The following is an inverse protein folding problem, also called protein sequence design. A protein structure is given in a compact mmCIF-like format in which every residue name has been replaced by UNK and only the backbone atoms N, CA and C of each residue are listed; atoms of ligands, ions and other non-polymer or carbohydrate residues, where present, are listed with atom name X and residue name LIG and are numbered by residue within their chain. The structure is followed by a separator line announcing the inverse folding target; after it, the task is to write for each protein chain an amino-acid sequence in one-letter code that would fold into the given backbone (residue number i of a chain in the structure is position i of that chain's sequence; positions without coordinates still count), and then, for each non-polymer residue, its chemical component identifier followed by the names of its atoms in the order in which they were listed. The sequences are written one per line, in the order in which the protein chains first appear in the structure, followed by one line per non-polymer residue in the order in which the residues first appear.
data_IF_267412838378
#
_entry.id   IF_267412838378
#
_cell.length_a   1.000
_cell.length_b   1.000
_cell.length_c   1.000
_cell.angle_alpha   90.00
_cell.angle_beta   90.00
_cell.angle_gamma   90.00
#
_symmetry.space_group_name_H-M   'P 1'
#
loop_
_entity.id
_entity.type
_entity.pdbx_description
1 polymer ?
#
# COMPACT_ATOMS: atom_id res chain seq x y z
N UNK A 1 -55.81 -10.82 39.53
CA UNK A 1 -54.67 -9.80 40.06
C UNK A 1 -52.77 -9.67 39.80
N UNK A 2 -52.56 -8.94 40.14
CA UNK A 2 -51.04 -8.36 39.65
C UNK A 2 -50.20 -9.70 40.57
N UNK A 3 -49.13 -9.51 39.14
CA UNK A 3 -47.59 -9.00 40.21
C UNK A 3 -46.53 -8.41 38.57
N UNK A 4 -46.21 -7.34 39.15
CA UNK A 4 -45.18 -6.66 38.31
C UNK A 4 -44.00 -7.08 38.70
N UNK A 5 -43.29 -7.35 38.03
CA UNK A 5 -41.65 -7.53 38.53
C UNK A 5 -40.89 -6.45 37.84
N UNK A 6 -40.28 -5.74 39.20
CA UNK A 6 -39.22 -4.90 39.67
C UNK A 6 -37.73 -5.20 39.04
N UNK A 7 -37.13 -3.84 37.94
CA UNK A 7 -35.89 -4.14 38.01
C UNK A 7 -34.70 -3.60 38.82
N UNK A 8 -34.28 -4.04 39.70
CA UNK A 8 -33.23 -3.53 40.07
C UNK A 8 -32.07 -3.17 39.75
N UNK A 9 -31.63 -1.84 39.48
CA UNK A 9 -30.17 -1.49 39.28
C UNK A 9 -29.60 -1.45 40.31
N UNK A 10 -27.92 -2.01 40.10
CA UNK A 10 -27.13 -2.00 41.29
C UNK A 10 -25.71 -1.23 40.17
N UNK A 11 -25.44 0.28 40.77
CA UNK A 11 -24.29 0.58 40.68
C UNK A 11 -23.30 -0.07 41.44
N UNK A 12 -22.52 -0.32 40.56
CA UNK A 12 -21.00 -0.80 41.89
C UNK A 12 -19.80 0.08 41.01
N UNK A 13 -19.42 1.13 42.22
CA UNK A 13 -18.24 2.21 41.89
C UNK A 13 -16.71 1.11 42.10
N UNK A 14 -16.43 1.92 41.16
CA UNK A 14 -14.80 0.83 41.11
C UNK A 14 -14.00 2.33 41.52
N UNK A 15 -12.68 2.13 42.49
CA UNK A 15 -11.96 2.85 42.99
C UNK A 15 -10.99 3.20 42.19
N UNK A 16 -10.87 4.00 41.75
CA UNK A 16 -9.12 4.96 40.70
C UNK A 16 -8.33 5.05 42.28
N UNK A 17 -7.34 4.10 41.67
CA UNK A 17 -5.95 4.47 42.36
C UNK A 17 -5.12 5.28 41.52
N UNK A 18 -4.37 6.46 42.04
CA UNK A 18 -3.88 7.31 41.97
C UNK A 18 -2.39 7.24 41.57
N UNK A 19 -1.74 7.46 40.04
CA UNK A 19 -0.61 7.44 40.03
C UNK A 19 0.72 8.50 40.64
N UNK A 20 1.07 8.74 41.50
CA UNK A 20 1.59 9.78 42.01
C UNK A 20 3.30 9.62 41.12
N UNK A 21 3.59 10.50 40.76
CA UNK A 21 4.54 11.09 39.71
C UNK A 21 6.12 10.59 40.76
N UNK A 22 6.94 10.02 40.02
CA UNK A 22 8.24 9.57 40.29
C UNK A 22 9.04 10.48 39.49
N UNK A 23 9.51 11.71 39.79
CA UNK A 23 10.81 12.33 38.85
C UNK A 23 11.96 11.70 39.44
N UNK A 24 12.86 11.05 38.56
CA UNK A 24 14.14 10.61 39.56
C UNK A 24 15.37 11.49 38.61
N UNK A 25 15.58 12.22 38.95
CA UNK A 25 16.54 13.19 39.07
C UNK A 25 18.40 12.54 38.35
N UNK A 26 18.83 12.46 37.44
CA UNK A 26 19.99 12.08 37.30
C UNK A 26 21.06 13.18 37.08
N UNK A 27 21.44 14.12 37.48
CA UNK A 27 22.77 14.84 37.31
C UNK A 27 24.63 13.89 37.08
N UNK A 28 24.95 14.41 36.49
CA UNK A 28 26.20 13.81 36.42
C UNK A 28 27.18 12.85 36.36
N UNK A 29 27.68 12.38 35.28
CA UNK A 29 29.44 11.79 35.32
C UNK A 29 29.60 12.02 34.16
N UNK A 30 30.31 13.70 33.82
CA UNK A 30 31.78 13.41 33.06
C UNK A 30 32.68 13.19 33.56
N UNK A 31 33.33 12.47 32.86
CA UNK A 31 34.84 12.21 33.27
C UNK A 31 35.52 11.56 31.93
N UNK A 32 36.06 12.75 30.95
CA UNK A 32 37.52 13.01 30.03
C UNK A 32 37.96 11.57 29.59
N UNK A 33 38.02 11.59 27.96
CA UNK A 33 39.39 11.77 27.42
C UNK A 33 38.96 12.74 25.95
N UNK A 34 40.52 13.38 26.21
CA UNK A 34 40.34 14.76 25.21
C UNK A 34 41.51 13.88 23.63
N UNK A 35 41.36 14.61 22.60
CA UNK A 35 42.02 14.76 21.70
C UNK A 35 42.58 13.77 20.80
N UNK A 36 42.92 14.32 19.51
CA UNK A 36 42.73 14.71 18.71
C UNK A 36 42.53 14.46 17.02
N UNK A 37 41.66 15.20 16.29
CA UNK A 37 42.37 15.60 14.52
C UNK A 37 41.42 16.44 13.84
N UNK A 38 41.23 17.36 13.52
CA UNK A 38 40.23 17.64 12.70
C UNK A 38 40.68 18.04 11.15
N UNK A 39 39.84 18.54 10.53
CA UNK A 39 39.62 19.38 9.07
C UNK A 39 38.29 19.71 8.82
N UNK A 40 37.92 20.78 9.25
CA UNK A 40 37.57 22.05 8.59
C UNK A 40 36.19 22.11 7.20
N UNK A 41 35.68 22.50 7.45
CA UNK A 41 34.95 23.94 6.76
C UNK A 41 33.58 24.36 7.01
N UNK A 42 34.17 25.64 6.87
CA UNK A 42 33.30 26.45 7.51
C UNK A 42 31.36 27.20 7.18
N UNK A 43 30.39 27.50 8.33
CA UNK A 43 29.45 28.28 7.98
C UNK A 43 29.84 29.76 7.73
N UNK A 44 29.68 30.27 7.07
CA UNK A 44 29.31 31.89 7.73
C UNK A 44 28.47 32.57 7.24
N UNK A 45 27.73 32.99 7.98
CA UNK A 45 26.54 34.25 7.51
C UNK A 45 26.83 35.51 7.31
N UNK A 46 25.88 35.62 5.81
CA UNK A 46 26.01 37.69 5.39
C UNK A 46 24.67 37.80 5.30
N UNK A 47 24.89 39.36 6.02
CA UNK A 47 24.42 40.41 6.36
C UNK A 47 23.29 41.16 5.13
N UNK A 48 22.08 41.10 5.29
CA UNK A 48 21.16 42.08 4.74
C UNK A 48 21.37 43.31 4.24
N UNK A 49 21.08 43.72 3.44
CA UNK A 49 20.88 45.55 2.93
C UNK A 49 19.56 45.63 1.81
N UNK A 50 18.64 46.22 2.12
CA UNK A 50 17.26 46.70 1.76
C UNK A 50 17.59 47.27 0.25
N UNK A 51 16.09 47.21 -0.19
CA UNK A 51 15.71 48.60 -1.09
C UNK A 51 14.32 48.94 -0.91
N UNK A 52 13.89 49.68 -0.93
CA UNK A 52 12.76 50.57 -0.65
C UNK A 52 11.56 50.63 -1.67
N UNK A 53 10.62 50.15 -1.07
CA UNK A 53 9.07 51.52 -1.82
C UNK A 53 8.84 50.92 -3.09
N UNK A 54 7.64 50.31 -2.67
CA UNK A 54 5.99 51.64 -3.42
C UNK A 54 4.98 50.85 -2.97
N UNK A 55 4.30 51.42 -2.77
CA UNK A 55 2.37 51.17 -2.17
C UNK A 55 1.91 51.47 -3.20
N UNK A 56 0.70 50.09 -3.55
CA UNK A 56 -0.72 50.71 -4.04
C UNK A 56 -1.51 49.57 -3.30
N UNK A 57 -2.35 50.31 -2.77
CA UNK A 57 -3.66 49.70 -2.13
C UNK A 57 -5.09 50.04 -2.65
N UNK A 58 -5.56 48.77 -3.22
CA UNK A 58 -7.03 49.21 -3.42
C UNK A 58 -7.97 48.08 -2.80
N UNK A 59 -9.14 48.86 -2.16
CA UNK A 59 -10.06 48.30 -0.91
C UNK A 59 -10.93 47.03 -1.54
N UNK A 60 -11.19 46.49 -0.07
CA UNK A 60 -12.23 45.48 0.12
C UNK A 60 -13.55 46.42 -0.23
N UNK A 61 -15.06 45.81 -0.81
CA UNK A 61 -16.09 46.32 -0.67
C UNK A 61 -16.84 44.50 -0.70
N UNK A 62 -17.68 44.31 0.13
CA UNK A 62 -18.80 43.60 0.27
C UNK A 62 -19.94 43.94 0.05
N UNK A 63 -20.68 42.81 -0.61
CA UNK A 63 -21.90 42.90 -1.34
C UNK A 63 -22.59 41.95 -1.06
N UNK A 64 -23.02 41.46 -0.06
CA UNK A 64 -24.30 40.20 0.22
C UNK A 64 -25.32 40.14 -0.51
N UNK A 65 -26.24 39.23 -1.55
CA UNK A 65 -27.48 39.57 -1.05
C UNK A 65 -27.87 38.37 -0.95
N UNK A 66 -28.89 37.63 -0.13
CA UNK A 66 -29.87 36.66 -0.11
C UNK A 66 -30.90 36.78 -1.26
N UNK A 67 -30.95 35.35 -2.04
CA UNK A 67 -32.60 34.57 -1.76
C UNK A 67 -32.65 32.92 -2.27
N UNK A 68 -33.03 32.64 -0.84
CA UNK A 68 -33.46 30.92 -0.64
C UNK A 68 -34.91 30.76 -1.50
N UNK A 69 -34.96 30.19 -2.30
CA UNK A 69 -36.41 29.43 -2.44
C UNK A 69 -36.59 27.90 -2.53
N UNK A 70 -37.36 27.13 -1.47
CA UNK A 70 -37.89 26.08 -1.69
C UNK A 70 -38.71 25.83 -2.44
N UNK A 71 -39.01 24.75 -2.77
CA UNK A 71 -40.00 23.66 -3.25
C UNK A 71 -39.86 22.01 -3.83
N UNK A 72 -40.47 21.27 -2.51
CA UNK A 72 -40.77 20.16 -2.67
C UNK A 72 -41.82 19.47 -3.16
N UNK A 73 -41.96 18.04 -3.91
CA UNK A 73 -43.10 17.21 -4.12
C UNK A 73 -42.31 16.01 -4.79
N UNK A 74 -42.37 14.93 -3.83
CA UNK A 74 -43.62 13.79 -3.37
C UNK A 74 -43.70 12.96 -4.69
N UNK A 75 -43.24 11.50 -5.07
CA UNK A 75 -43.81 10.47 -5.17
C UNK A 75 -45.25 10.39 -5.65
N UNK A 76 -45.10 9.45 -6.85
CA UNK A 76 -45.78 8.66 -6.61
C UNK A 76 -45.58 7.07 -7.75
N UNK A 77 -46.41 5.98 -6.96
CA UNK A 77 -46.02 5.07 -7.58
C UNK A 77 -47.00 4.34 -8.38
N UNK A 78 -46.35 3.47 -9.16
CA UNK A 78 -47.79 2.52 -10.11
C UNK A 78 -46.81 1.53 -10.62
N UNK A 79 -47.34 0.55 -10.70
CA UNK A 79 -46.88 -0.93 -10.69
C UNK A 79 -46.44 -1.50 -12.15
N UNK A 80 -45.45 -1.94 -12.16
CA UNK A 80 -44.87 -3.36 -13.42
C UNK A 80 -45.54 -3.47 -14.61
N UNK A 81 -44.42 -3.40 -15.84
CA UNK A 81 -44.87 -4.68 -16.44
C UNK A 81 -43.15 -5.30 -17.12
N UNK A 82 -43.55 -6.28 -16.95
CA UNK A 82 -42.11 -7.21 -17.70
C UNK A 82 -41.94 -6.46 -19.14
N UNK A 83 -40.98 -6.19 -19.44
CA UNK A 83 -39.92 -5.83 -20.88
C UNK A 83 -38.67 -6.60 -20.70
N UNK A 84 -38.42 -7.57 -21.02
CA UNK A 84 -36.98 -7.94 -21.58
C UNK A 84 -36.50 -7.68 -22.71
N UNK A 85 -35.42 -6.30 -22.36
CA UNK A 85 -34.82 -5.94 -23.44
C UNK A 85 -33.26 -5.99 -23.14
N UNK A 86 -32.41 -6.39 -23.70
CA UNK A 86 -30.99 -6.71 -23.80
C UNK A 86 -30.79 -4.64 -23.29
N UNK A 87 -30.77 -4.38 -22.61
CA UNK A 87 -29.75 -2.96 -22.49
C UNK A 87 -28.57 -3.11 -22.85
N UNK A 88 -28.42 -2.26 -24.38
CA UNK A 88 -26.89 -1.62 -24.52
C UNK A 88 -26.49 -0.97 -23.49
N UNK A 89 -25.76 -1.36 -22.59
CA UNK A 89 -24.94 -0.34 -21.11
C UNK A 89 -24.75 0.44 -22.38
N UNK A 90 -25.23 1.82 -22.06
CA UNK A 90 -24.28 3.14 -22.39
C UNK A 90 -23.00 3.86 -21.62
N UNK A 91 -21.99 3.63 -22.58
CA UNK A 91 -20.77 3.89 -22.33
C UNK A 91 -21.50 5.04 -22.28
N UNK A 92 -20.97 6.48 -21.26
CA UNK A 92 -20.59 7.79 -21.62
C UNK A 92 -19.85 8.12 -22.96
N UNK A 93 -20.53 8.72 -23.39
CA UNK A 93 -19.87 9.60 -25.14
C UNK A 93 -18.67 9.90 -25.02
N UNK A 94 -17.22 9.44 -23.76
CA UNK A 94 -16.29 10.04 -23.82
C UNK A 94 -15.33 8.86 -24.56
N UNK A 95 -15.62 8.71 -25.87
CA UNK A 95 -14.60 7.74 -26.51
C UNK A 95 -13.57 8.20 -26.80
N UNK A 96 -13.17 9.59 -26.92
CA UNK A 96 -11.99 10.46 -27.59
C UNK A 96 -10.49 9.74 -26.43
N UNK A 97 -10.45 9.63 -25.30
CA UNK A 97 -8.92 9.54 -24.29
C UNK A 97 -8.72 7.49 -24.34
N UNK A 98 -9.45 7.30 -24.86
CA UNK A 98 -8.72 5.20 -25.02
C UNK A 98 -8.58 4.91 -26.55
N UNK A 99 -8.58 6.33 -27.61
CA UNK A 99 -8.09 5.32 -28.83
C UNK A 99 -6.57 5.44 -28.71
N UNK A 100 -6.33 4.93 -29.65
CA UNK A 100 -4.55 3.76 -29.34
C UNK A 100 -4.29 2.81 -29.29
N UNK A 101 -5.46 2.28 -28.33
CA UNK A 101 -5.32 0.71 -28.09
C UNK A 101 -5.89 -0.08 -29.14
N UNK A 102 -5.20 -0.90 -29.27
CA UNK A 102 -6.04 -1.46 -30.23
C UNK A 102 -6.49 -3.00 -29.93
N UNK A 103 -6.74 -3.32 -28.50
CA UNK A 103 -7.58 -4.20 -28.29
C UNK A 103 -8.41 -4.24 -27.61
N UNK A 104 -9.38 -5.09 -27.02
CA UNK A 104 -10.37 -4.94 -26.64
C UNK A 104 -10.94 -3.94 -25.11
N UNK A 105 -11.86 -3.63 -25.16
CA UNK A 105 -12.23 -3.20 -23.45
C UNK A 105 -12.99 -4.56 -22.83
N UNK A 106 -12.96 -4.71 -21.87
CA UNK A 106 -14.00 -5.26 -20.46
C UNK A 106 -14.71 -3.66 -20.08
N UNK A 107 -15.94 -4.55 -19.32
CA UNK A 107 -16.66 -3.00 -18.64
C UNK A 107 -17.28 -3.68 -17.08
N UNK A 108 -16.97 -2.48 -16.41
CA UNK A 108 -17.16 -3.00 -14.98
C UNK A 108 -18.45 -2.06 -14.57
N UNK A 109 -19.60 -2.18 -13.71
CA UNK A 109 -20.57 -0.96 -13.94
C UNK A 109 -20.46 -1.08 -12.08
N UNK A 110 -19.89 0.20 -11.42
CA UNK A 110 -20.41 0.32 -10.12
C UNK A 110 -21.93 0.20 -9.49
N UNK A 111 -21.69 -0.54 -8.87
CA UNK A 111 -23.14 -0.96 -8.22
C UNK A 111 -23.73 0.42 -7.43
N UNK A 112 -22.89 0.96 -6.91
CA UNK A 112 -22.70 2.18 -5.95
C UNK A 112 -23.86 3.28 -6.48
N UNK A 113 -23.45 3.48 -7.75
CA UNK A 113 -24.27 4.57 -8.55
C UNK A 113 -24.31 4.53 -10.08
N UNK A 114 -24.94 2.97 -10.49
CA UNK A 114 -24.92 2.72 -11.89
C UNK A 114 -23.56 3.19 -13.01
N UNK A 115 -22.69 3.95 -12.94
CA UNK A 115 -21.54 4.44 -13.15
C UNK A 115 -20.87 3.28 -13.88
N UNK A 116 -20.74 2.96 -15.39
CA UNK A 116 -20.09 2.57 -16.27
C UNK A 116 -18.77 3.02 -16.82
N UNK A 117 -17.91 1.60 -16.42
CA UNK A 117 -16.30 2.30 -16.60
C UNK A 117 -15.82 0.96 -17.34
N UNK A 118 -14.89 1.32 -18.34
CA UNK A 118 -14.10 -0.07 -19.12
C UNK A 118 -12.70 -0.33 -18.29
N UNK A 119 -12.37 -1.38 -18.51
CA UNK A 119 -11.95 -2.04 -18.27
C UNK A 119 -10.41 -2.60 -19.01
N UNK A 120 -9.19 -3.02 -18.98
CA UNK A 120 -8.29 -3.22 -19.40
C UNK A 120 -7.31 -4.82 -18.79
N UNK A 121 -7.18 -5.37 -19.32
CA UNK A 121 -5.77 -6.07 -18.68
C UNK A 121 -4.64 -6.04 -19.54
N UNK A 122 -3.59 -5.71 -18.93
CA UNK A 122 -2.06 -5.52 -18.66
C UNK A 122 -1.42 -6.01 -17.79
N UNK A 123 -0.77 -7.13 -18.41
CA UNK A 123 0.19 -8.45 -17.77
C UNK A 123 -1.18 -9.44 -17.07
N UNK A 124 -0.89 -9.21 -15.95
CA UNK A 124 -1.58 -10.13 -15.14
C UNK A 124 -2.69 -9.41 -14.35
N UNK A 125 -2.86 -8.11 -14.54
CA UNK A 125 -3.87 -7.35 -13.52
C UNK A 125 -5.02 -7.02 -14.78
N UNK A 126 -5.93 -6.19 -13.68
CA UNK A 126 -7.14 -5.84 -14.75
C UNK A 126 -7.38 -4.27 -14.07
N UNK A 127 -7.26 -3.49 -15.04
CA UNK A 127 -7.14 -2.15 -14.71
C UNK A 127 -8.33 -1.86 -15.19
N UNK A 128 -9.27 -0.37 -14.14
CA UNK A 128 -9.93 0.82 -14.85
C UNK A 128 -9.56 1.28 -15.96
N UNK A 129 -9.90 1.69 -17.39
CA UNK A 129 -9.49 2.66 -18.04
C UNK A 129 -10.07 4.19 -17.65
N UNK A 130 -11.01 4.84 -17.28
CA UNK A 130 -11.07 5.68 -16.71
C UNK A 130 -10.70 5.93 -14.90
N UNK A 131 -10.53 7.29 -14.50
CA UNK A 131 -10.28 7.42 -13.92
C UNK A 131 -12.01 7.00 -12.71
N UNK A 132 -11.95 7.12 -11.19
CA UNK A 132 -12.77 6.54 -10.64
C UNK A 132 -13.94 7.97 -10.81
N UNK A 133 -15.37 8.05 -10.98
CA UNK A 133 -15.93 9.19 -10.96
C UNK A 133 -17.27 9.25 -9.75
N UNK A 134 -17.35 8.15 -8.57
CA UNK A 134 -18.01 7.91 -7.47
C UNK A 134 -18.05 9.32 -6.52
N UNK A 135 -19.40 9.80 -6.23
CA UNK A 135 -19.77 10.73 -5.83
C UNK A 135 -20.17 10.47 -4.45
N UNK A 136 -20.15 8.92 -3.78
CA UNK A 136 -20.75 9.04 -2.68
C UNK A 136 -19.67 9.08 -1.75
N UNK A 137 -19.11 9.86 -1.68
CA UNK A 137 -18.11 9.76 -0.65
C UNK A 137 -17.17 11.36 -0.78
N UNK A 138 -16.42 12.28 0.24
CA UNK A 138 -15.68 13.13 -0.06
C UNK A 138 -14.87 13.16 -1.68
N UNK A 139 -15.10 14.06 -2.12
CA UNK A 139 -14.72 14.46 -3.27
C UNK A 139 -14.98 15.84 -4.47
N UNK A 140 -14.02 16.12 -4.83
CA UNK A 140 -13.95 17.65 -5.99
C UNK A 140 -13.99 17.18 -7.44
N UNK A 141 -14.51 17.89 -7.83
CA UNK A 141 -14.63 17.95 -9.48
C UNK A 141 -13.77 19.49 -9.88
N UNK A 142 -13.33 19.16 -10.86
CA UNK A 142 -12.07 19.94 -11.43
C UNK A 142 -12.61 21.35 -11.93
N UNK A 143 -11.99 22.44 -11.47
CA UNK A 143 -13.16 23.57 -11.81
C UNK A 143 -14.33 24.23 -11.06
N UNK A 144 -14.63 23.14 -9.75
CA UNK A 144 -15.73 23.24 -9.02
C UNK A 144 -17.23 22.79 -9.85
N UNK A 145 -16.66 22.05 -11.25
CA UNK A 145 -17.83 21.47 -12.13
C UNK A 145 -18.23 20.45 -11.95
N UNK A 146 -19.16 20.00 -11.57
CA UNK A 146 -19.35 18.78 -11.57
C UNK A 146 -19.66 17.98 -12.86
N UNK A 147 -20.15 18.42 -14.18
CA UNK A 147 -19.52 17.87 -15.77
C UNK A 147 -18.19 17.41 -15.72
N UNK A 148 -16.95 18.21 -15.26
CA UNK A 148 -15.91 17.38 -15.41
C UNK A 148 -15.43 16.43 -14.57
N UNK A 149 -16.02 16.02 -13.37
CA UNK A 149 -16.24 14.77 -12.92
C UNK A 149 -16.26 13.45 -14.03
N UNK A 150 -17.31 13.67 -14.63
CA UNK A 150 -17.82 12.63 -15.92
C UNK A 150 -16.99 12.73 -17.10
N UNK A 151 -16.29 14.07 -17.09
CA UNK A 151 -15.29 13.63 -18.06
C UNK A 151 -13.74 12.94 -17.93
N UNK A 152 -13.46 13.64 -16.85
CA UNK A 152 -11.95 13.08 -16.39
C UNK A 152 -11.94 12.26 -15.23
N UNK A 153 -12.88 12.32 -14.18
CA UNK A 153 -12.97 11.40 -12.70
C UNK A 153 -12.68 12.64 -11.56
N UNK A 154 -13.19 12.04 -10.49
CA UNK A 154 -12.97 12.91 -9.39
C UNK A 154 -12.12 13.34 -8.53
N UNK A 155 -11.44 14.36 -7.95
CA UNK A 155 -10.15 14.01 -6.71
C UNK A 155 -10.69 13.65 -5.78
N UNK A 156 -9.76 12.95 -5.05
CA UNK A 156 -10.42 12.15 -3.72
C UNK A 156 -9.73 12.50 -2.89
N UNK A 157 -10.12 13.12 -0.94
CA UNK A 157 -8.88 13.38 -0.46
C UNK A 157 -8.92 11.74 0.81
N UNK A 158 -7.51 11.71 1.61
CA UNK A 158 -6.90 10.75 1.70
C UNK A 158 -7.78 9.58 2.49
N UNK A 159 -8.98 10.68 3.32
CA UNK A 159 -10.22 9.91 3.79
C UNK A 159 -10.78 8.91 2.87
N UNK A 160 -11.68 9.27 2.23
CA UNK A 160 -11.69 8.46 1.14
C UNK A 160 -11.08 7.39 0.28
N UNK A 161 -9.56 7.55 0.61
CA UNK A 161 -8.91 6.27 -0.44
C UNK A 161 -8.82 4.87 1.15
N UNK A 162 -7.91 5.83 2.34
CA UNK A 162 -7.41 4.97 3.31
C UNK A 162 -8.55 4.14 4.07
N UNK A 163 -9.55 5.10 4.38
CA UNK A 163 -10.70 4.56 5.66
C UNK A 163 -11.60 4.05 4.30
N UNK A 164 -12.57 5.17 3.62
CA UNK A 164 -13.46 4.18 3.03
C UNK A 164 -13.17 3.75 2.15
N UNK A 165 -11.80 3.09 1.48
CA UNK A 165 -11.61 1.98 0.10
C UNK A 165 -12.29 2.84 -0.99
N UNK A 166 -12.54 3.59 -1.00
CA UNK A 166 -13.47 4.29 -2.19
C UNK A 166 -13.52 3.63 -4.17
N UNK A 167 -13.01 2.46 -4.01
CA UNK A 167 -13.31 1.39 -4.91
C UNK A 167 -14.38 0.50 -5.27
N UNK A 168 -15.37 0.62 -5.85
CA UNK A 168 -16.26 -0.61 -5.80
C UNK A 168 -15.87 -1.69 -5.48
N UNK A 169 -16.63 -2.65 -5.07
CA UNK A 169 -16.70 -3.93 -4.43
C UNK A 169 -16.08 -5.11 -5.44
N UNK A 170 -14.67 -5.89 -5.08
CA UNK A 170 -14.17 -6.39 -6.22
C UNK A 170 -12.93 -5.45 -6.96
N UNK A 171 -13.30 -4.31 -6.39
CA UNK A 171 -11.77 -3.41 -7.42
C UNK A 171 -10.93 -2.41 -5.55
N UNK A 172 -10.12 -2.34 -6.00
CA UNK A 172 -9.29 -1.41 -5.03
C UNK A 172 -8.65 -0.58 -5.56
N UNK A 173 -8.18 0.57 -4.44
CA UNK A 173 -7.07 1.26 -4.91
C UNK A 173 -5.52 0.66 -4.55
N UNK A 174 -5.20 0.92 -5.98
CA UNK A 174 -3.67 -0.11 -6.64
C UNK A 174 -2.93 -0.04 -5.24
N UNK A 175 -1.87 -1.03 -4.41
CA UNK A 175 -0.37 -0.79 -4.11
C UNK A 175 0.10 -0.53 -4.61
N UNK A 176 1.11 0.10 -4.38
CA UNK A 176 2.47 0.43 -4.30
C UNK A 176 3.39 -0.55 -5.71
N UNK A 177 3.50 -1.48 -4.78
CA UNK A 177 3.96 -3.45 -6.24
C UNK A 177 3.04 -3.15 -7.17
N UNK A 178 1.83 -3.18 -7.22
CA UNK A 178 0.35 -3.00 -8.46
C UNK A 178 1.11 -2.04 -9.26
N UNK A 179 1.39 -0.98 -8.99
CA UNK A 179 1.30 -0.06 -9.99
C UNK A 179 2.99 -0.05 -10.57
N UNK A 180 4.10 -0.58 -9.49
CA UNK A 180 5.55 -1.33 -10.15
C UNK A 180 5.18 -2.37 -11.32
N UNK A 181 4.19 -3.56 -10.89
CA UNK A 181 4.09 -4.33 -11.82
C UNK A 181 3.47 -3.79 -13.57
N UNK A 182 2.56 -2.48 -13.24
CA UNK A 182 2.60 -2.25 -14.54
C UNK A 182 3.36 -1.51 -14.86
N UNK A 183 4.69 -0.55 -14.55
CA UNK A 183 5.54 -0.08 -15.39
C UNK A 183 5.96 -0.75 -15.63
N UNK A 184 6.95 -1.69 -15.26
CA UNK A 184 7.78 -3.21 -15.59
C UNK A 184 7.15 -3.51 -16.59
N UNK A 185 5.80 -4.27 -16.76
CA UNK A 185 5.63 -4.71 -17.95
C UNK A 185 5.45 -3.59 -19.20
N UNK A 186 5.01 -2.53 -18.69
CA UNK A 186 5.38 -1.13 -19.99
C UNK A 186 6.71 -1.04 -20.43
N UNK A 187 7.77 -1.09 -19.64
CA UNK A 187 8.80 -1.10 -19.63
C UNK A 187 9.52 -2.17 -20.96
N UNK A 188 9.06 -3.24 -20.10
CA UNK A 188 9.32 -4.65 -21.18
C UNK A 188 8.65 -5.17 -22.15
N UNK A 189 7.53 -4.51 -22.91
CA UNK A 189 6.75 -4.47 -24.15
C UNK A 189 7.33 -3.63 -25.38
N UNK A 190 8.19 -2.55 -24.73
CA UNK A 190 7.99 -1.53 -25.96
C UNK A 190 9.62 -1.21 -26.27
N UNK A 191 10.22 -1.85 -25.88
CA UNK A 191 12.29 -2.33 -26.53
C UNK A 191 13.07 -1.00 -26.62
N UNK A 192 11.76 0.17 -26.87
CA UNK A 192 13.07 1.57 -26.88
C UNK A 192 12.16 2.77 -27.02
N UNK A 193 10.90 3.03 -27.29
CA UNK A 193 10.28 4.18 -26.76
C UNK A 193 10.18 4.16 -25.34
N UNK A 194 9.64 5.45 -25.24
CA UNK A 194 9.20 6.04 -23.51
C UNK A 194 7.69 5.16 -23.14
N UNK A 195 8.29 4.36 -22.43
CA UNK A 195 6.92 3.62 -21.64
C UNK A 195 5.91 4.55 -21.28
N UNK A 196 6.24 5.19 -20.73
CA UNK A 196 5.23 6.45 -20.38
C UNK A 196 3.42 6.61 -21.06
N UNK A 197 4.19 6.63 -22.56
CA UNK A 197 3.28 7.22 -23.53
C UNK A 197 2.36 6.26 -24.21
N UNK A 198 2.88 4.79 -23.33
CA UNK A 198 2.11 3.74 -23.65
C UNK A 198 0.79 3.97 -22.79
N UNK A 199 0.97 4.25 -21.70
CA UNK A 199 0.31 4.63 -20.45
C UNK A 199 -0.93 5.73 -20.36
N UNK A 200 -0.40 6.37 -21.10
CA UNK A 200 -0.81 7.82 -21.25
C UNK A 200 -2.11 8.11 -22.30
N UNK A 201 -3.20 9.12 -21.91
CA UNK A 201 -4.53 9.02 -23.28
C UNK A 201 -3.41 9.39 -24.34
N UNK A 202 -4.55 9.33 -25.67
CA UNK A 202 -3.88 10.18 -26.84
C UNK A 202 -4.28 11.57 -26.60
N UNK A 203 -5.18 11.83 -26.14
CA UNK A 203 -5.67 13.26 -25.51
C UNK A 203 -5.38 13.88 -24.85
N UNK A 204 -5.56 15.40 -24.40
CA UNK A 204 -5.31 16.14 -23.36
C UNK A 204 -3.88 16.55 -22.99
N UNK A 205 -3.23 15.83 -23.00
CA UNK A 205 -1.71 16.45 -23.22
C UNK A 205 -0.87 16.72 -23.75
N UNK A 206 -0.68 18.31 -23.15
CA UNK A 206 0.24 19.55 -23.77
C UNK A 206 1.36 19.50 -24.27
N UNK A 207 2.25 17.76 -23.82
CA UNK A 207 3.69 17.89 -24.72
C UNK A 207 3.03 16.45 -24.97
N UNK A 208 2.85 16.32 -26.81
CA UNK A 208 2.99 15.35 -27.86
C UNK A 208 4.42 15.50 -28.47
N UNK A 209 4.81 14.48 -28.48
CA UNK A 209 6.11 14.03 -28.94
C UNK A 209 5.15 12.94 -30.28
N UNK A 210 6.30 13.84 -31.44
CA UNK A 210 5.42 14.11 -32.80
C UNK A 210 5.52 12.89 -33.54
N UNK A 211 6.55 11.04 -32.73
CA UNK A 211 6.25 9.72 -33.45
C UNK A 211 5.64 8.72 -32.37
N UNK A 212 4.51 9.13 -31.22
CA UNK A 212 4.27 8.44 -30.36
C UNK A 212 2.89 7.77 -30.44
N UNK A 213 2.84 6.33 -30.32
CA UNK A 213 1.50 5.44 -30.41
C UNK A 213 1.21 5.63 -28.71
N UNK A 214 0.64 6.70 -28.52
CA UNK A 214 -0.30 6.78 -26.92
C UNK A 214 -1.29 6.06 -26.90
N UNK A 215 -1.25 5.29 -25.18
CA UNK A 215 -2.17 4.30 -24.91
C UNK A 215 -1.75 2.89 -25.62
N UNK A 216 -1.28 2.39 -26.20
CA UNK A 216 -1.23 1.04 -26.69
C UNK A 216 -1.87 0.48 -26.01
N UNK A 217 -1.57 0.51 -24.43
CA UNK A 217 -1.96 -0.83 -23.44
C UNK A 217 -3.13 -0.46 -23.08
N UNK A 218 -3.97 0.50 -23.37
CA UNK A 218 -5.37 0.82 -22.74
C UNK A 218 -5.41 1.51 -21.74
N UNK A 219 -4.41 1.88 -21.06
CA UNK A 219 -4.64 2.07 -19.70
C UNK A 219 -5.26 3.50 -19.51
N UNK A 220 -4.92 4.34 -20.78
CA UNK A 220 -5.81 5.73 -21.01
C UNK A 220 -5.20 6.95 -19.40
N UNK A 221 -4.20 7.30 -19.40
CA UNK A 221 -3.84 7.86 -18.04
C UNK A 221 -4.24 9.53 -18.38
N UNK A 222 -4.87 10.22 -17.95
CA UNK A 222 -5.57 11.50 -18.63
C UNK A 222 -4.52 12.41 -17.66
N UNK A 223 -4.08 13.75 -17.56
CA UNK A 223 -3.13 14.69 -17.34
C UNK A 223 -3.59 15.60 -16.35
N UNK A 224 -4.78 14.92 -15.09
CA UNK A 224 -5.24 15.71 -14.27
C UNK A 224 -4.84 16.38 -12.94
N UNK A 225 -3.25 16.18 -12.94
CA UNK A 225 -2.74 16.48 -11.80
C UNK A 225 -3.43 15.91 -10.98
N UNK A 226 -2.60 16.62 -9.56
CA UNK A 226 -3.47 16.62 -8.34
C UNK A 226 -4.16 18.16 -7.88
N UNK A 227 -4.88 18.48 -7.29
CA UNK A 227 -5.97 19.33 -7.24
C UNK A 227 -5.49 19.94 -5.62
N UNK A 228 -4.35 20.79 -5.39
CA UNK A 228 -3.52 21.28 -4.13
C UNK A 228 -3.83 23.21 -4.08
N UNK A 229 -3.52 24.13 -3.03
CA UNK A 229 -3.35 25.11 -3.33
C UNK A 229 -3.06 26.01 -4.22
N UNK A 230 -2.11 25.22 -4.99
CA UNK A 230 -0.92 25.79 -6.14
C UNK A 230 -1.51 25.82 -7.11
N UNK A 231 -2.69 24.84 -7.40
CA UNK A 231 -3.20 24.63 -8.82
C UNK A 231 -2.44 23.99 -9.58
N UNK A 232 -2.50 23.03 -9.74
CA UNK A 232 -1.74 21.51 -11.11
C UNK A 232 -2.52 22.09 -12.53
N UNK A 233 -0.93 22.47 -13.10
CA UNK A 233 -2.06 22.76 -14.94
C UNK A 233 -2.05 21.33 -15.13
N UNK A 234 -3.27 21.00 -15.72
CA UNK A 234 -4.05 20.46 -17.05
C UNK A 234 -3.31 19.94 -17.88
N UNK A 235 -2.79 18.71 -18.26
CA UNK A 235 -1.90 18.44 -19.74
C UNK A 235 -0.65 17.88 -19.38
N UNK A 236 -0.03 18.46 -18.45
CA UNK A 236 1.16 18.23 -17.83
C UNK A 236 1.59 16.78 -16.96
N UNK A 237 0.70 16.38 -15.88
CA UNK A 237 1.29 15.36 -15.55
C UNK A 237 -0.20 14.54 -15.03
N UNK A 238 0.05 13.46 -15.09
CA UNK A 238 -1.34 12.36 -14.45
C UNK A 238 -0.61 12.31 -13.07
N UNK A 239 -1.15 12.68 -12.14
CA UNK A 239 -0.98 12.14 -10.20
C UNK A 239 -2.57 11.05 -10.21
N UNK A 240 -2.20 9.77 -9.07
CA UNK A 240 -2.44 8.85 -8.58
C UNK A 240 -2.49 8.57 -7.40
N UNK A 241 -3.29 8.48 -6.64
CA UNK A 241 -3.18 7.50 -5.21
C UNK A 241 -2.89 6.04 -5.31
N UNK A 242 -2.00 6.06 -4.40
CA UNK A 242 -2.01 3.91 -3.69
C UNK A 242 -2.59 4.49 -2.83
N UNK A 243 -2.31 2.69 -2.69
CA UNK A 243 -3.12 2.58 -0.90
C UNK A 243 -1.84 2.08 -0.03
N UNK A 244 -0.64 2.27 -0.57
CA UNK A 244 0.46 2.00 0.33
C UNK A 244 1.34 3.30 1.20
N UNK A 245 0.50 3.55 2.00
CA UNK A 245 0.76 4.67 2.85
C UNK A 245 2.21 3.97 4.14
N UNK A 246 3.19 5.18 4.52
CA UNK A 246 4.31 4.82 5.15
C UNK A 246 4.01 5.88 6.33
N UNK A 247 4.70 5.43 7.61
CA UNK A 247 4.62 6.42 8.74
C UNK A 247 3.11 6.46 9.34
N UNK A 248 2.75 7.51 10.67
CA UNK A 248 2.03 7.95 11.73
C UNK A 248 0.69 7.84 11.44
N UNK A 249 -0.24 7.53 12.84
CA UNK A 249 -1.88 7.18 13.16
C UNK A 249 -2.29 8.45 12.07
N UNK A 250 -1.67 9.52 11.96
CA UNK A 250 -2.45 10.80 11.53
C UNK A 250 -2.70 10.70 10.15
N UNK A 251 -4.05 10.61 9.65
CA UNK A 251 -4.25 10.90 8.25
C UNK A 251 -3.89 12.22 7.49
N UNK A 252 -4.01 13.49 8.61
CA UNK A 252 -3.47 14.63 7.57
C UNK A 252 -2.27 14.75 7.54
N UNK A 253 -1.40 13.75 8.61
CA UNK A 253 0.17 14.37 8.12
C UNK A 253 0.73 12.69 7.73
N UNK A 254 0.61 12.35 7.18
CA UNK A 254 0.84 10.56 6.41
C UNK A 254 1.17 11.03 5.81
N UNK A 255 2.80 9.84 5.54
CA UNK A 255 3.11 9.80 3.79
C UNK A 255 2.44 9.05 3.20
N UNK A 256 2.62 9.03 2.13
CA UNK A 256 2.09 8.09 0.77
C UNK A 256 2.52 8.23 -0.44
N UNK A 257 2.40 7.06 -1.15
CA UNK A 257 3.55 6.82 -2.18
C UNK A 257 2.44 7.41 -3.05
N UNK A 258 2.59 7.81 -4.30
CA UNK A 258 1.79 8.58 -5.05
C UNK A 258 2.65 7.71 -6.65
N UNK A 259 2.02 7.77 -7.92
CA UNK A 259 2.16 7.65 -8.79
C UNK A 259 2.41 9.28 -9.77
N UNK A 260 3.10 9.60 -10.78
CA UNK A 260 3.20 10.55 -11.81
C UNK A 260 3.68 10.21 -12.49
N UNK A 261 2.88 10.18 -14.08
CA UNK A 261 3.21 9.99 -15.03
C UNK A 261 3.14 11.42 -16.26
N UNK A 262 4.67 11.65 -16.09
CA UNK A 262 4.83 13.11 -17.50
C UNK A 262 6.35 12.10 -18.31
N UNK A 263 7.27 12.63 -18.38
CA UNK A 263 8.21 12.17 -19.12
C UNK A 263 8.73 10.52 -18.97
N UNK A 264 8.31 10.00 -17.78
CA UNK A 264 8.83 9.36 -16.96
C UNK A 264 7.29 8.97 -16.14
N UNK A 265 7.35 7.37 -15.60
CA UNK A 265 6.40 6.66 -14.47
C UNK A 265 7.17 6.43 -13.34
N UNK A 266 6.89 7.36 -12.35
CA UNK A 266 7.63 6.73 -10.99
C UNK A 266 7.04 7.34 -9.76
N UNK A 267 7.07 6.59 -8.52
CA UNK A 267 6.53 6.60 -7.52
C UNK A 267 7.48 7.90 -6.60
N UNK A 268 6.36 8.52 -6.37
CA UNK A 268 6.90 9.78 -5.00
C UNK A 268 6.28 9.34 -3.53
N UNK A 269 6.94 10.01 -2.51
CA UNK A 269 6.53 10.50 -1.25
C UNK A 269 5.86 11.34 -0.99
N UNK A 270 4.76 11.52 -0.68
CA UNK A 270 3.98 12.89 -0.57
C UNK A 270 3.30 12.96 0.48
N UNK A 271 2.79 13.87 1.29
CA UNK A 271 2.65 14.52 2.87
C UNK A 271 0.79 14.73 2.16
N UNK A 272 0.41 13.73 2.93
CA UNK A 272 -1.88 13.27 2.79
C UNK A 272 -2.25 15.32 2.83
N UNK A 273 -1.62 15.78 3.47
CA UNK A 273 -1.74 17.45 3.73
C UNK A 273 -2.56 18.14 2.88
N UNK A 274 -4.03 18.33 2.86
CA UNK A 274 -4.13 19.07 1.63
C UNK A 274 -4.45 19.02 0.19
N UNK A 275 -4.00 17.50 -0.16
CA UNK A 275 -3.67 17.09 -1.20
C UNK A 275 -4.81 16.19 -1.73
N UNK A 276 -5.44 16.55 -3.30
CA UNK A 276 -6.62 15.55 -3.68
C UNK A 276 -6.00 15.34 -5.00
N UNK A 277 -6.42 13.96 -5.12
CA UNK A 277 -5.67 13.01 -6.15
C UNK A 277 -7.16 12.34 -7.04
N UNK A 278 -6.72 12.27 -8.26
CA UNK A 278 -7.03 10.99 -9.16
C UNK A 278 -7.04 9.44 -8.54
N UNK A 279 -8.03 8.77 -8.77
CA UNK A 279 -8.05 7.27 -8.24
C UNK A 279 -8.40 6.43 -9.38
N UNK A 280 -7.44 5.84 -9.57
CA UNK A 280 -7.61 4.76 -10.56
C UNK A 280 -7.48 3.29 -10.20
N UNK A 281 -8.45 2.65 -10.19
CA UNK A 281 -9.00 1.02 -9.57
C UNK A 281 -8.41 0.19 -9.98
N UNK A 282 -7.71 -0.64 -9.31
CA UNK A 282 -7.44 -2.12 -9.66
C UNK A 282 -8.61 -3.53 -9.57
N UNK A 283 -8.78 -4.25 -10.14
CA UNK A 283 -9.23 -5.10 -10.08
C UNK A 283 -8.96 -6.02 -8.99
N UNK A 284 -9.60 -6.66 -7.89
CA UNK A 284 -9.07 -7.34 -6.14
C UNK A 284 -8.18 -8.35 -7.25
N UNK A 285 -6.74 -8.50 -6.41
CA UNK A 285 -6.16 -9.68 -7.25
C UNK A 285 -6.68 -11.12 -6.40
N UNK A 286 -6.97 -12.00 -7.57
CA UNK A 286 -7.20 -13.11 -7.14
C UNK A 286 -6.13 -13.87 -6.56
N UNK A 287 -5.09 -13.48 -6.20
CA UNK A 287 -3.99 -13.95 -5.57
C UNK A 287 -4.00 -14.35 -3.92
N UNK A 288 -5.16 -12.91 -3.66
CA UNK A 288 -4.94 -12.98 -2.29
C UNK A 288 -6.04 -13.58 -1.23
N UNK A 289 -5.92 -14.15 -0.39
CA UNK A 289 -7.13 -15.44 0.27
C UNK A 289 -6.89 -15.11 2.04
N UNK A 290 -7.52 -15.97 2.38
CA UNK A 290 -7.30 -16.43 4.10
C UNK A 290 -6.67 -17.70 4.38
N UNK A 291 -6.73 -18.09 5.21
CA UNK A 291 -6.74 -19.53 6.31
C UNK A 291 -7.18 -19.36 7.51
N UNK A 292 -7.75 -20.24 8.07
CA UNK A 292 -8.09 -20.70 9.20
C UNK A 292 -7.06 -21.14 10.10
N UNK A 293 -6.24 -21.01 10.93
CA UNK A 293 -5.63 -22.17 11.85
C UNK A 293 -6.87 -22.57 13.07
N UNK A 294 -7.03 -23.89 12.81
CA UNK A 294 -8.20 -24.63 13.47
C UNK A 294 -8.03 -24.27 15.33
N UNK A 295 -6.69 -24.21 15.05
CA UNK A 295 -5.94 -24.48 16.34
C UNK A 295 -5.56 -23.99 17.43
N UNK A 296 -6.00 -22.29 17.11
CA UNK A 296 -6.17 -21.25 17.98
C UNK A 296 -6.97 -20.33 17.18
N UNK A 297 -8.00 -20.89 15.78
CA UNK A 297 -8.77 -19.64 16.03
C UNK A 297 -8.46 -18.45 15.16
N UNK A 298 -7.15 -18.45 14.43
CA UNK A 298 -6.15 -17.23 13.94
C UNK A 298 -6.50 -17.65 12.43
N UNK A 299 -7.00 -16.18 11.99
CA UNK A 299 -7.10 -16.29 10.15
C UNK A 299 -5.71 -15.44 9.99
N UNK A 300 -5.45 -16.12 8.95
CA UNK A 300 -3.89 -15.25 8.75
C UNK A 300 -4.15 -15.17 6.47
N UNK A 301 -3.91 -14.42 6.21
CA UNK A 301 -3.86 -13.97 4.96
C UNK A 301 -2.99 -14.54 4.16
N UNK A 302 -2.87 -14.65 3.15
CA UNK A 302 -2.41 -15.70 2.31
C UNK A 302 -2.59 -15.25 0.39
N UNK A 303 -1.04 -15.45 -0.67
CA UNK A 303 -0.63 -14.68 -1.34
C UNK A 303 -0.85 -15.81 -2.05
N UNK A 304 -1.26 -16.18 -3.52
CA UNK A 304 -0.36 -16.82 -4.45
C UNK A 304 0.55 -15.86 -5.40
N UNK A 305 1.96 -16.35 -5.39
CA UNK A 305 2.90 -16.11 -5.87
C UNK A 305 3.41 -16.89 -7.03
N UNK A 306 2.92 -16.34 -8.18
CA UNK A 306 3.46 -17.56 -9.68
C UNK A 306 2.20 -18.89 -9.07
N UNK A 307 2.74 -19.89 -9.25
CA UNK A 307 1.73 -21.38 -8.74
C UNK A 307 1.61 -21.51 -7.45
N UNK A 308 2.49 -21.11 -6.76
CA UNK A 308 2.61 -21.06 -5.30
C UNK A 308 1.27 -20.51 -4.06
N UNK A 309 1.06 -20.50 -3.31
CA UNK A 309 0.35 -20.30 -2.30
C UNK A 309 0.84 -20.03 -0.76
N UNK A 310 1.38 -18.65 -1.07
CA UNK A 310 2.64 -18.51 0.68
C UNK A 310 1.10 -17.55 1.82
N UNK A 311 1.25 -18.14 2.98
CA UNK A 311 1.21 -17.20 4.24
C UNK A 311 2.12 -15.72 3.63
N UNK A 312 0.94 -14.40 3.56
CA UNK A 312 1.14 -13.39 4.01
C UNK A 312 1.71 -12.52 5.10
N UNK A 313 1.34 -13.05 6.35
CA UNK A 313 1.41 -12.65 7.81
C UNK A 313 2.76 -13.79 8.26
N UNK A 314 3.28 -13.80 9.29
CA UNK A 314 4.32 -14.53 10.11
C UNK A 314 3.08 -15.14 10.64
N UNK A 315 3.78 -16.63 11.11
CA UNK A 315 3.03 -17.58 11.93
C UNK A 315 3.15 -17.21 13.36
N UNK A 316 2.10 -17.17 14.20
CA UNK A 316 1.91 -16.43 15.80
C UNK A 316 0.88 -17.25 16.31
N UNK A 317 1.26 -19.39 15.75
CA UNK A 317 0.72 -19.69 16.90
C UNK A 317 1.78 -20.31 17.90
N UNK A 318 0.88 -20.03 19.11
CA UNK A 318 2.08 -20.06 20.37
C UNK A 318 2.19 -22.09 20.21
N UNK A 319 3.64 -22.39 20.27
CA UNK A 319 3.70 -23.74 20.14
C UNK A 319 3.64 -24.11 21.68
N UNK A 320 3.05 -25.45 22.01
CA UNK A 320 2.74 -25.99 23.23
C UNK A 320 3.71 -26.18 24.28
N UNK A 321 4.98 -26.65 23.64
CA UNK A 321 5.84 -26.89 24.33
C UNK A 321 6.80 -25.95 25.23
N UNK A 322 6.36 -24.44 24.68
CA UNK A 322 7.11 -22.92 25.15
C UNK A 322 8.36 -23.14 24.30
N UNK A 323 8.54 -23.62 23.02
CA UNK A 323 10.03 -23.28 22.07
C UNK A 323 9.24 -22.06 21.00
N UNK A 324 8.76 -21.09 20.92
CA UNK A 324 8.13 -20.36 20.72
C UNK A 324 8.27 -18.70 21.21
N UNK A 325 8.76 -17.48 20.63
CA UNK A 325 9.03 -16.43 21.48
C UNK A 325 8.78 -15.59 20.51
N UNK A 326 7.91 -14.18 21.51
CA UNK A 326 7.52 -12.85 21.03
C UNK A 326 8.81 -11.92 21.49
N UNK A 327 9.01 -11.29 20.53
CA UNK A 327 10.14 -10.17 20.61
C UNK A 327 10.06 -9.78 21.90
N UNK A 328 11.75 -9.76 22.51
CA UNK A 328 11.94 -9.05 23.72
C UNK A 328 10.76 -9.54 24.63
N UNK A 329 10.15 -11.11 24.76
CA UNK A 329 9.39 -11.18 25.27
C UNK A 329 7.52 -10.39 25.64
N UNK A 330 7.79 -9.52 24.71
CA UNK A 330 6.87 -8.74 24.72
C UNK A 330 5.07 -9.11 23.55
N UNK A 331 4.15 -9.31 24.41
CA UNK A 331 3.19 -9.75 23.69
C UNK A 331 2.29 -9.10 22.48
N UNK A 332 2.89 -7.48 22.68
CA UNK A 332 1.74 -6.81 21.57
C UNK A 332 3.06 -7.24 20.41
N UNK A 333 4.35 -7.75 20.20
CA UNK A 333 5.06 -7.78 19.55
C UNK A 333 5.04 -8.93 18.62
N UNK A 334 4.47 -9.95 18.68
CA UNK A 334 3.63 -11.05 18.70
C UNK A 334 2.73 -10.96 17.63
N UNK A 335 1.64 -9.64 17.96
CA UNK A 335 0.84 -9.13 17.23
C UNK A 335 1.16 -8.28 16.00
N UNK A 336 2.26 -7.60 15.92
CA UNK A 336 2.95 -6.76 14.77
C UNK A 336 3.94 -7.95 13.82
N UNK A 337 4.38 -9.19 14.36
CA UNK A 337 5.99 -9.39 13.41
C UNK A 337 5.54 -11.00 13.89
N UNK A 338 4.09 -11.67 14.14
CA UNK A 338 4.38 -13.06 14.36
C UNK A 338 5.56 -13.91 15.75
N UNK A 339 5.61 -14.64 15.73
CA UNK A 339 6.76 -15.51 16.52
C UNK A 339 8.04 -15.81 16.18
N UNK A 340 8.85 -16.19 16.82
CA UNK A 340 10.17 -16.49 16.21
C UNK A 340 10.38 -18.09 17.24
N UNK A 341 10.14 -19.29 16.19
CA UNK A 341 10.26 -20.72 16.72
C UNK A 341 11.68 -21.03 16.56
N UNK A 342 12.12 -21.72 17.56
CA UNK A 342 13.37 -23.08 17.44
C UNK A 342 12.94 -23.76 16.62
N UNK A 343 14.39 -24.51 16.20
CA UNK A 343 14.00 -25.46 15.14
C UNK A 343 13.10 -26.55 15.33
N UNK A 344 12.79 -27.38 16.40
CA UNK A 344 12.09 -28.22 16.54
C UNK A 344 10.39 -27.69 16.47
N UNK A 345 10.41 -26.50 17.34
CA UNK A 345 9.26 -25.89 17.23
C UNK A 345 8.53 -25.33 15.58
N UNK A 346 9.56 -25.10 14.87
CA UNK A 346 8.77 -24.47 13.30
C UNK A 346 8.78 -25.95 12.29
N UNK A 347 9.68 -27.23 13.25
CA UNK A 347 8.53 -28.11 12.02
C UNK A 347 7.74 -29.11 12.44
N UNK A 348 6.31 -28.43 13.57
CA UNK A 348 5.61 -29.00 13.74
C UNK A 348 4.51 -27.72 13.34
N UNK A 349 4.97 -26.42 13.11
CA UNK A 349 4.50 -24.74 13.70
C UNK A 349 3.25 -24.97 12.52
N UNK A 350 3.16 -25.47 11.33
CA UNK A 350 2.56 -25.10 10.57
C UNK A 350 1.11 -26.04 10.30
N UNK A 351 -0.13 -25.05 10.16
CA UNK A 351 -1.35 -26.31 10.04
C UNK A 351 -1.20 -27.04 9.38
N UNK A 352 -2.36 -28.26 9.55
CA UNK A 352 -2.53 -29.47 7.84
C UNK A 352 -3.09 -28.53 6.41
N UNK A 353 -2.66 -29.06 5.96
CA UNK A 353 -2.53 -28.65 4.11
C UNK A 353 -1.49 -27.41 4.29
N UNK A 354 -0.46 -27.07 5.00
CA UNK A 354 0.24 -26.09 5.17
C UNK A 354 1.72 -26.94 5.70
N UNK A 355 3.03 -26.68 5.09
CA UNK A 355 3.78 -26.91 5.25
C UNK A 355 5.44 -26.05 5.43
N UNK A 356 6.42 -25.89 6.13
CA UNK A 356 7.81 -25.22 5.87
C UNK A 356 7.77 -25.25 4.20
N UNK A 357 8.65 -24.17 3.99
CA UNK A 357 8.65 -23.82 2.66
C UNK A 357 10.07 -25.11 2.72
N UNK A 358 10.74 -25.27 1.34
CA UNK A 358 11.90 -26.41 0.74
C UNK A 358 12.53 -25.12 0.38
N UNK A 359 14.00 -25.18 0.06
CA UNK A 359 14.70 -24.21 -0.85
C UNK A 359 14.23 -24.35 -2.19
N UNK A 360 13.66 -25.29 -2.84
CA UNK A 360 13.51 -25.52 -4.10
C UNK A 360 11.89 -24.14 -3.96
N UNK A 361 11.00 -23.86 -3.00
CA UNK A 361 10.39 -22.99 -2.91
C UNK A 361 10.44 -21.94 -2.97
N UNK A 362 11.19 -21.09 -2.02
CA UNK A 362 12.00 -20.07 -1.94
C UNK A 362 12.60 -19.78 -3.75
N UNK A 363 13.41 -20.65 -4.04
CA UNK A 363 13.76 -20.86 -5.61
C UNK A 363 12.96 -20.00 -6.26
N UNK A 364 11.59 -20.52 -6.62
CA UNK A 364 10.67 -20.47 -7.23
C UNK A 364 10.00 -19.22 -7.18
N UNK A 365 9.80 -19.02 -5.84
CA UNK A 365 9.29 -17.41 -5.50
C UNK A 365 10.21 -16.51 -6.04
N UNK A 366 11.55 -16.45 -5.65
CA UNK A 366 12.57 -15.32 -6.04
C UNK A 366 12.69 -15.51 -7.80
N UNK A 367 12.46 -16.43 -8.43
CA UNK A 367 12.88 -16.08 -9.83
C UNK A 367 11.19 -15.79 -10.42
N UNK A 368 9.67 -16.28 -9.62
CA UNK A 368 9.07 -15.63 -9.82
C UNK A 368 8.98 -13.69 -9.77
N UNK A 369 9.21 -13.47 -8.48
CA UNK A 369 9.56 -12.22 -8.78
C UNK A 369 10.45 -11.35 -9.45
N UNK A 370 11.65 -11.95 -9.27
CA UNK A 370 12.73 -11.80 -10.31
C UNK A 370 12.47 -11.05 -11.81
N UNK A 371 11.14 -12.04 -12.42
CA UNK A 371 10.77 -12.44 -13.80
C UNK A 371 9.87 -10.54 -14.01
N UNK A 372 9.72 -10.32 -12.93
CA UNK A 372 8.64 -9.18 -12.77
C UNK A 372 9.39 -7.44 -12.58
N UNK A 373 10.54 -7.96 -11.34
CA UNK A 373 11.17 -6.96 -10.40
C UNK A 373 11.49 -5.50 -11.04
N UNK A 374 11.86 -5.60 -13.03
CA UNK A 374 12.48 -4.60 -13.61
C UNK A 374 13.66 -4.32 -12.97
N UNK A 375 14.04 -3.09 -12.75
CA UNK A 375 15.41 -2.79 -12.38
C UNK A 375 15.49 -2.75 -10.72
N UNK A 376 14.28 -3.46 -9.78
CA UNK A 376 14.18 -3.49 -8.30
C UNK A 376 15.02 -4.85 -7.90
N UNK A 377 15.20 -4.75 -6.94
CA UNK A 377 15.96 -6.58 -6.19
C UNK A 377 15.04 -6.65 -6.13
N UNK A 378 15.18 -8.56 -5.97
CA UNK A 378 14.43 -9.25 -5.48
C UNK A 378 13.47 -9.22 -3.78
N UNK A 379 14.57 -8.70 -3.20
CA UNK A 379 14.08 -8.45 -1.70
C UNK A 379 13.19 -7.29 -2.09
N UNK A 380 13.36 -6.44 -2.46
CA UNK A 380 12.61 -4.81 -2.59
C UNK A 380 11.20 -5.55 -2.61
N UNK A 381 10.88 -6.02 -3.71
CA UNK A 381 9.71 -6.70 -4.12
C UNK A 381 8.85 -7.45 -3.46
N UNK A 382 9.39 -8.53 -2.83
CA UNK A 382 9.19 -9.37 -1.38
C UNK A 382 8.67 -8.44 0.14
N UNK A 383 9.52 -7.26 0.46
CA UNK A 383 9.30 -6.72 1.73
C UNK A 383 8.12 -5.71 1.99
N UNK A 384 8.19 -5.72 3.21
CA UNK A 384 7.02 -4.70 3.45
C UNK A 384 7.16 -3.62 3.42
N UNK A 385 6.01 -2.99 2.51
CA UNK A 385 6.30 -1.57 2.16
C UNK A 385 6.28 -0.32 3.85
N UNK A 386 7.61 0.17 3.71
CA UNK A 386 7.71 1.43 4.91
C UNK A 386 7.93 0.59 5.90
N UNK A 387 8.64 -0.61 6.01
CA UNK A 387 8.79 -0.78 7.59
C UNK A 387 10.45 -1.33 7.71
N UNK A 388 11.27 -1.19 6.33
CA UNK A 388 12.61 -1.40 5.97
C UNK A 388 13.63 -0.34 6.13
N UNK A 389 13.03 1.00 6.64
CA UNK A 389 13.90 1.56 7.02
C UNK A 389 14.17 2.65 5.70
N UNK A 390 16.17 2.24 5.33
CA UNK A 390 16.28 2.55 4.22
C UNK A 390 15.63 2.19 2.91
N UNK A 391 15.70 0.91 3.24
CA UNK A 391 15.10 0.79 1.79
C UNK A 391 13.21 0.88 1.08
N UNK A 392 13.21 0.96 -0.23
CA UNK A 392 11.94 1.69 -0.43
C UNK A 392 11.30 0.78 -1.07
N UNK A 393 11.00 -0.23 -0.22
CA UNK A 393 9.96 -1.51 -0.03
C UNK A 393 9.10 -1.51 -1.36
N UNK A 394 8.77 -2.50 -1.91
CA UNK A 394 7.23 -2.34 -2.82
C UNK A 394 6.11 -3.06 -2.55
N UNK A 395 6.66 -4.76 -2.31
CA UNK A 395 5.69 -5.96 -2.20
C UNK A 395 5.19 -6.04 -3.36
N UNK A 396 5.21 -6.19 -4.26
CA UNK A 396 5.02 -6.35 -5.51
C UNK A 396 3.75 -7.82 -5.30
N UNK A 397 3.88 -8.22 -5.01
CA UNK A 397 2.74 -9.40 -4.47
C UNK A 397 1.78 -9.59 -3.50
N UNK A 398 1.96 -9.20 -1.99
CA UNK A 398 1.57 -9.56 -1.29
C UNK A 398 2.00 -10.38 -0.34
N UNK A 399 3.31 -10.10 -0.31
CA UNK A 399 4.51 -11.40 0.51
C UNK A 399 4.16 -11.06 1.67
N UNK A 400 4.28 -9.69 2.16
CA UNK A 400 4.84 -9.00 2.98
C UNK A 400 5.59 -9.15 4.13
N UNK A 401 6.76 -9.51 3.58
CA UNK A 401 8.27 -9.64 4.86
C UNK A 401 8.35 -8.41 5.17
N UNK A 402 7.54 -8.27 6.42
CA UNK A 402 8.11 -7.44 8.09
C UNK A 402 8.91 -7.86 8.63
N UNK A 403 10.13 -7.15 8.75
CA UNK A 403 11.64 -7.39 9.66
C UNK A 403 11.76 -7.67 11.00
N UNK A 404 11.46 -8.99 10.94
CA UNK A 404 11.24 -9.29 11.92
C UNK A 404 12.31 -10.16 13.11
N UNK A 405 13.38 -9.20 12.73
CA UNK A 405 14.75 -10.34 12.96
C UNK A 405 14.59 -11.78 13.07
N UNK A 406 15.47 -12.13 13.86
CA UNK A 406 15.42 -13.87 14.39
C UNK A 406 16.15 -13.51 15.98
N UNK A 407 16.12 -14.46 16.98
CA UNK A 407 16.82 -14.26 17.88
C UNK A 407 17.87 -15.56 17.81
N UNK A 408 19.20 -15.32 18.79
CA UNK A 408 20.35 -16.33 18.32
C UNK A 408 20.92 -15.99 19.40
N UNK A 409 21.10 -16.99 20.49
CA UNK A 409 21.90 -17.24 21.54
C UNK A 409 21.15 -16.39 22.21
N UNK A 410 20.28 -16.40 22.82
CA UNK A 410 19.01 -15.36 23.11
C UNK A 410 18.62 -14.04 23.29
N UNK A 411 20.05 -13.87 21.80
CA UNK A 411 19.86 -12.51 21.76
C UNK A 411 18.95 -11.96 20.83
N UNK A 412 17.96 -11.24 20.77
CA UNK A 412 17.42 -10.60 19.46
C UNK A 412 17.97 -9.67 18.52
N UNK A 413 18.03 -9.64 17.63
CA UNK A 413 18.76 -9.20 16.37
C UNK A 413 17.70 -7.84 16.09
N UNK A 414 18.36 -6.58 16.06
CA UNK A 414 17.41 -5.79 15.46
C UNK A 414 16.54 -5.81 14.40
N UNK A 415 15.27 -5.05 14.59
CA UNK A 415 14.07 -5.26 13.51
C UNK A 415 14.75 -4.34 12.15
N UNK A 416 16.24 -4.96 11.50
CA UNK A 416 16.61 -4.66 10.03
C UNK A 416 16.81 -5.63 9.53
N UNK A 417 16.13 -7.23 9.79
CA UNK A 417 16.11 -8.31 9.19
C UNK A 417 15.20 -9.02 9.53
N UNK A 418 14.69 -9.85 8.60
CA UNK A 418 14.14 -11.22 8.54
C UNK A 418 14.57 -12.27 8.05
N UNK A 419 14.38 -13.38 8.74
CA UNK A 419 14.89 -14.58 8.74
C UNK A 419 13.50 -15.65 8.89
N UNK A 420 13.25 -16.64 7.78
CA UNK A 420 11.87 -17.15 7.44
C UNK A 420 12.96 -18.61 7.71
N UNK A 421 12.74 -19.49 8.60
CA UNK A 421 12.71 -20.93 8.39
C UNK A 421 12.03 -21.70 6.67
N UNK A 422 13.29 -22.27 6.64
CA UNK A 422 13.08 -23.70 5.72
C UNK A 422 13.60 -24.94 6.14
N UNK A 423 12.77 -26.13 5.58
CA UNK A 423 13.03 -27.16 5.71
C UNK A 423 14.56 -28.08 5.51
N UNK A 424 15.07 -27.56 4.24
CA UNK A 424 15.68 -28.28 3.74
C UNK A 424 17.26 -28.41 4.53
N UNK A 425 17.68 -29.31 4.93
CA UNK A 425 18.92 -29.78 5.33
C UNK A 425 20.05 -29.23 4.77
N UNK A 426 20.66 -28.66 5.42
CA UNK A 426 22.27 -28.26 5.05
C UNK A 426 23.42 -28.60 6.56
N UNK A 427 24.11 -27.96 6.58
CA UNK A 427 25.22 -27.52 6.89
C UNK A 427 25.94 -26.37 7.40
N UNK A 428 25.74 -25.87 8.59
CA UNK A 428 26.54 -24.41 9.28
C UNK A 428 28.18 -24.10 8.29
N UNK A 429 28.36 -23.02 8.74
CA UNK A 429 29.60 -22.75 8.65
C UNK A 429 31.12 -23.16 8.80
N UNK A 430 30.93 -24.00 10.11
CA UNK A 430 31.68 -24.41 10.75
C UNK A 430 31.71 -25.72 10.27
N UNK A 431 30.63 -26.62 9.12
CA UNK A 431 31.11 -27.52 8.51
C UNK A 431 30.46 -28.74 9.80
N UNK A 432 29.80 -28.85 10.94
CA UNK A 432 29.40 -29.63 11.52
C UNK A 432 28.14 -29.50 11.91
N UNK A 433 27.53 -28.45 12.12
CA UNK A 433 26.21 -28.22 13.00
C UNK A 433 24.98 -28.36 11.39
N UNK A 434 24.10 -29.04 12.41
CA UNK A 434 22.92 -29.38 11.67
C UNK A 434 22.55 -27.90 11.12
N UNK A 435 22.13 -28.04 9.77
CA UNK A 435 21.57 -26.76 9.64
C UNK A 435 20.29 -27.00 8.63
N UNK A 436 19.27 -25.30 8.57
CA UNK A 436 18.32 -25.58 7.14
C UNK A 436 18.64 -24.31 6.75
N UNK A 437 17.87 -24.32 5.36
CA UNK A 437 18.25 -23.42 3.73
C UNK A 437 16.86 -22.30 4.43
N UNK A 438 17.79 -21.42 5.23
CA UNK A 438 16.12 -19.99 5.28
C UNK A 438 16.43 -18.90 4.29
N UNK A 439 15.07 -18.11 4.21
CA UNK A 439 15.26 -17.06 3.38
C UNK A 439 15.34 -16.45 4.43
N UNK A 440 16.68 -14.87 4.13
CA UNK A 440 16.96 -13.78 4.73
C UNK A 440 17.23 -12.65 3.68
N UNK A 441 16.67 -11.74 4.70
CA UNK A 441 16.15 -10.22 4.23
C UNK A 441 16.70 -9.50 4.98
N UNK A 442 17.50 -8.38 4.59
CA UNK A 442 18.16 -7.46 5.52
C UNK A 442 18.04 -5.67 4.44
N UNK A 443 17.71 -4.99 5.33
CA UNK A 443 17.78 -3.12 5.20
C UNK A 443 18.87 -3.02 4.61
N UNK A 444 19.93 -3.58 4.10
CA UNK A 444 21.10 -2.95 3.56
C UNK A 444 21.17 -3.70 2.48
N UNK A 445 20.27 -5.06 1.92
CA UNK A 445 20.73 -5.41 0.67
C UNK A 445 19.11 -5.32 0.04
N UNK A 446 19.06 -4.78 -1.30
CA UNK A 446 17.89 -4.97 -2.22
C UNK A 446 17.32 -5.77 -2.34
N UNK A 447 18.49 -7.19 -2.75
CA UNK A 447 18.23 -8.51 -2.62
C UNK A 447 18.30 -9.06 -1.79
N UNK A 448 17.43 -10.53 -2.05
CA UNK A 448 17.68 -11.74 -1.02
C UNK A 448 18.68 -12.89 -0.54
N UNK A 449 19.02 -13.54 0.22
CA UNK A 449 19.92 -14.99 0.71
C UNK A 449 18.95 -15.91 1.03
N UNK A 450 19.78 -17.07 -0.09
CA UNK A 450 19.27 -18.09 0.60
C UNK A 450 20.28 -19.23 1.60
N UNK A 451 20.54 -18.91 2.82
CA UNK A 451 21.35 -19.58 3.49
C UNK A 451 21.33 -20.30 4.52
N UNK A 452 22.17 -21.36 4.97
CA UNK A 452 21.88 -22.28 6.14
C UNK A 452 22.10 -21.65 7.42
N UNK A 453 20.62 -22.19 8.35
CA UNK A 453 21.02 -21.33 9.94
C UNK A 453 20.60 -23.05 10.55
N UNK A 454 21.84 -22.62 11.52
CA UNK A 454 21.82 -23.50 12.63
C UNK A 454 21.03 -23.84 13.26
N UNK A 455 20.47 -25.25 13.45
CA UNK A 455 19.09 -25.90 14.22
C UNK A 455 19.61 -25.39 15.52
N UNK A 456 20.05 -25.00 16.24
CA UNK A 456 20.31 -25.17 17.39
C UNK A 456 20.88 -23.42 17.75
N UNK A 457 20.80 -23.12 17.10
CA UNK A 457 21.23 -21.76 17.45
C UNK A 457 20.45 -20.37 17.38
N UNK A 458 19.42 -20.46 16.39
CA UNK A 458 18.79 -19.26 15.83
C UNK A 458 17.35 -19.62 16.20
N UNK A 459 16.30 -19.08 16.44
CA UNK A 459 15.03 -18.86 16.88
C UNK A 459 14.60 -17.99 15.42
N UNK A 460 13.61 -18.12 14.57
CA UNK A 460 13.39 -17.71 13.34
C UNK A 460 11.62 -17.54 13.10
N UNK A 461 11.45 -16.54 12.38
CA UNK A 461 9.51 -16.70 11.78
C UNK A 461 9.71 -17.89 11.09
N UNK A 462 8.22 -17.92 11.08
CA UNK A 462 7.86 -19.16 10.06
C UNK A 462 6.72 -18.78 9.41
N UNK A 463 6.82 -19.20 8.17
CA UNK A 463 5.96 -18.67 6.90
C UNK A 463 5.52 -19.69 6.11
N UNK A 464 4.42 -20.46 6.12
CA UNK A 464 3.80 -21.58 5.30
C UNK A 464 3.99 -21.40 4.28
N UNK A 465 3.60 -22.40 3.46
CA UNK A 465 3.23 -22.62 1.90
C UNK A 465 2.36 -23.96 2.39
N UNK A 466 1.47 -23.63 1.15
CA UNK A 466 -0.11 -24.74 0.99
C UNK A 466 0.98 -25.73 0.28
N UNK A 467 0.83 -27.30 0.72
CA UNK A 467 0.79 -28.43 0.35
C UNK A 467 0.70 -28.73 -1.29
#
# INVERSE_FOLDING_TARGET
MNVRFFVLCCLLVLPFVACTDYVGDYEDLYGHLENESSSSFDKKSFVAEGYSSSSSSYRYSSGASSSSWYSSSSWRYSQESSVSSSSSISIPSSSSFVSGFKGSYGVMVDSRDDKVYRTVSIGDQEWMAENLRYTGVEHECRDDKPSNCDIYGAYYWTTSVQIYKVCPEGWNVPTLGQWELLVNYAKAKKGSIYYDDALKSDTLWSLKRQADVYNSLGFAALPLGMADDWGSPMGMKAHFWTSSAVGTYDLDDMDVWIYTIENTVEAMLYRTKDIRMPVRCIKNDMRMGQMLDERDSTIYKTVKIGSQTWMAENLNYEDPDGESYCRDFNLDSCLVYGRLYSWNAAQKACPTGWRLPEKMDFESLLDTVKAHAGDFGVGEGLMAVGKWGRLNARDFYGFNAIPAGFRRHDIFSKTDYALFWGSTNSVADDGETSAHVGLYLSNQNKDVNLDPFADDLYEASVRCIME
#
